data_IF_415344248859
#
_entry.id   IF_415344248859
#
_cell.length_a   1.000
_cell.length_b   1.000
_cell.length_c   1.000
_cell.angle_alpha   90.00
_cell.angle_beta   90.00
_cell.angle_gamma   90.00
#
_symmetry.space_group_name_H-M   'P 1'
#
loop_
_entity.id
_entity.type
_entity.pdbx_description
1 polymer ?
#
# COMPACT_ATOMS: atom_id res chain seq x y z
N UNK A 1 6.19 -16.18 -21.65
CA UNK A 1 5.65 -14.81 -20.78
C UNK A 1 3.90 -15.33 -21.66
N UNK A 2 3.24 -15.74 -20.45
CA UNK A 2 1.90 -16.12 -20.82
C UNK A 2 1.03 -14.84 -21.63
N UNK A 3 1.25 -14.12 -22.52
CA UNK A 3 0.56 -13.34 -23.05
C UNK A 3 0.15 -12.40 -22.48
N UNK A 4 0.22 -12.04 -20.67
CA UNK A 4 -0.18 -11.16 -20.06
C UNK A 4 -0.03 -9.52 -20.69
N UNK A 5 -0.82 -8.67 -20.70
CA UNK A 5 -0.52 -7.37 -21.23
C UNK A 5 0.52 -6.57 -20.07
N UNK A 6 0.02 -6.93 -19.08
CA UNK A 6 0.41 -6.55 -17.86
C UNK A 6 1.05 -7.23 -16.25
N UNK A 7 2.09 -7.11 -16.17
CA UNK A 7 2.83 -7.90 -15.16
C UNK A 7 2.78 -7.02 -13.54
N UNK A 8 2.31 -7.36 -12.37
CA UNK A 8 2.09 -6.63 -11.50
C UNK A 8 3.27 -7.24 -10.08
N UNK A 9 3.98 -6.19 -9.42
CA UNK A 9 4.71 -6.56 -8.30
C UNK A 9 4.08 -5.43 -6.96
N UNK A 10 4.39 -6.16 -6.01
CA UNK A 10 4.05 -5.93 -4.81
C UNK A 10 5.55 -6.33 -4.06
N UNK A 11 5.81 -5.09 -3.40
CA UNK A 11 7.05 -4.92 -2.71
C UNK A 11 6.80 -4.76 -0.89
N UNK A 12 7.28 -4.59 -0.42
CA UNK A 12 7.47 -4.23 1.05
C UNK A 12 8.76 -3.02 0.94
N UNK A 13 8.53 -1.90 1.20
CA UNK A 13 9.64 -1.24 1.66
C UNK A 13 10.63 -1.80 2.58
N UNK A 14 10.35 -2.11 3.66
CA UNK A 14 11.76 -2.74 4.24
C UNK A 14 12.72 -3.99 3.90
N UNK A 15 11.65 -4.90 3.18
CA UNK A 15 12.56 -5.62 2.01
C UNK A 15 13.33 -5.55 0.68
N UNK A 16 13.05 -3.89 0.75
CA UNK A 16 14.19 -3.33 -0.64
C UNK A 16 15.88 -3.38 -0.03
N UNK A 17 15.97 -3.92 0.62
CA UNK A 17 17.35 -4.07 0.85
C UNK A 17 18.63 -3.46 -0.06
N UNK A 18 19.15 -2.79 0.38
CA UNK A 18 20.55 -2.49 -0.62
C UNK A 18 21.22 -3.70 -1.38
N UNK A 19 21.51 -4.99 -1.43
CA UNK A 19 21.69 -5.79 -2.30
C UNK A 19 20.81 -6.40 -3.55
N UNK A 20 19.26 -5.74 -3.69
CA UNK A 20 18.32 -5.33 -4.08
C UNK A 20 18.31 -4.55 -4.62
N UNK A 21 19.25 -4.90 -6.14
CA UNK A 21 19.67 -3.44 -7.37
C UNK A 21 18.20 -2.88 -7.96
N UNK A 22 18.68 -1.83 -7.78
CA UNK A 22 16.99 -1.08 -8.19
C UNK A 22 17.26 -0.48 -10.05
N UNK A 23 18.06 -1.06 -10.37
CA UNK A 23 18.84 -0.58 -12.20
C UNK A 23 17.28 -0.70 -13.10
N UNK A 24 16.28 -1.70 -12.68
CA UNK A 24 15.47 -1.90 -13.79
C UNK A 24 13.59 -0.54 -13.14
N UNK A 25 14.42 -0.12 -12.35
CA UNK A 25 12.67 0.85 -11.84
C UNK A 25 12.49 1.79 -12.77
N UNK A 26 13.32 2.10 -13.47
CA UNK A 26 12.92 3.32 -14.45
C UNK A 26 12.00 2.72 -16.02
N UNK A 27 12.37 1.36 -15.88
CA UNK A 27 10.93 0.55 -16.39
C UNK A 27 10.26 0.63 -16.28
N UNK A 28 9.75 0.78 -15.19
CA UNK A 28 8.01 -0.08 -14.10
C UNK A 28 7.37 1.73 -14.33
N UNK A 29 6.21 1.32 -14.08
CA UNK A 29 5.39 2.40 -13.46
C UNK A 29 4.93 1.95 -12.00
N UNK A 30 5.47 2.76 -11.37
CA UNK A 30 5.33 2.56 -9.43
C UNK A 30 3.71 3.15 -8.98
N UNK A 31 3.78 3.20 -8.44
CA UNK A 31 2.45 3.73 -7.45
C UNK A 31 3.30 3.01 -5.83
N UNK A 32 2.47 4.00 -5.16
CA UNK A 32 2.73 4.03 -3.93
C UNK A 32 1.28 3.67 -2.72
N UNK A 33 1.31 2.94 -2.08
CA UNK A 33 -0.08 2.76 -1.04
C UNK A 33 0.64 3.27 0.74
N UNK A 34 -0.09 3.90 0.93
CA UNK A 34 0.65 4.56 2.36
C UNK A 34 -0.60 4.18 3.29
N UNK A 35 -0.55 4.27 4.62
CA UNK A 35 -1.44 4.15 5.47
C UNK A 35 -1.02 5.07 6.65
N UNK A 36 -2.15 5.78 7.60
CA UNK A 36 -1.60 6.28 8.86
C UNK A 36 -0.72 5.63 9.91
N UNK A 37 0.73 5.87 10.01
CA UNK A 37 1.47 5.43 11.07
C UNK A 37 0.72 4.70 12.06
N UNK A 38 -0.11 5.20 12.98
CA UNK A 38 -0.78 5.32 13.97
C UNK A 38 -2.04 4.00 14.08
N UNK A 39 -2.45 3.57 12.87
CA UNK A 39 -3.34 2.46 12.58
C UNK A 39 -2.83 1.33 12.30
N UNK A 40 -1.29 1.74 11.71
CA UNK A 40 -0.28 0.79 11.24
C UNK A 40 -0.17 -0.37 12.51
N UNK A 41 0.99 0.98 13.37
CA UNK A 41 1.04 0.26 14.89
C UNK A 41 0.38 -0.28 15.50
N UNK A 42 -1.00 0.21 15.97
CA UNK A 42 -2.27 -0.48 16.43
C UNK A 42 -2.57 -1.81 15.41
N UNK A 43 -2.07 -1.93 14.10
CA UNK A 43 -2.83 -3.47 13.60
C UNK A 43 -1.80 -3.96 13.96
N UNK A 44 -0.48 -3.84 14.14
CA UNK A 44 0.71 -5.34 14.56
C UNK A 44 0.73 -5.37 15.58
N UNK A 45 0.05 -4.07 16.56
CA UNK A 45 0.34 -4.87 18.43
C UNK A 45 -0.86 -5.73 18.78
N UNK A 46 -2.05 -6.14 17.93
CA UNK A 46 -2.84 -7.10 18.03
C UNK A 46 -2.04 -8.48 18.19
N UNK A 47 -1.52 -8.59 17.06
CA UNK A 47 -0.26 -9.99 17.04
C UNK A 47 0.66 -9.95 17.39
N UNK A 48 0.95 -9.17 18.74
CA UNK A 48 2.20 -9.36 19.92
C UNK A 48 3.60 -9.29 19.58
N UNK A 49 3.56 -8.22 18.48
CA UNK A 49 5.61 -8.47 17.79
C UNK A 49 5.66 -6.72 18.71
N UNK A 50 7.10 -6.86 19.17
CA UNK A 50 7.63 -5.42 19.06
C UNK A 50 8.23 -4.92 17.82
N UNK A 51 7.74 -3.64 17.28
CA UNK A 51 7.42 -3.16 15.86
C UNK A 51 8.94 -1.88 16.39
N UNK A 52 9.94 -2.04 15.48
CA UNK A 52 10.79 -1.07 15.06
C UNK A 52 10.17 0.14 14.02
N UNK A 53 9.94 1.85 13.73
CA UNK A 53 10.16 2.21 12.82
C UNK A 53 10.56 1.36 11.30
N UNK A 54 11.73 0.66 11.76
CA UNK A 54 12.17 -0.11 10.72
C UNK A 54 11.47 -0.97 9.57
N UNK A 55 10.54 -1.53 11.03
CA UNK A 55 10.13 -3.00 10.17
C UNK A 55 8.67 -2.00 9.50
N UNK A 56 8.47 -0.93 10.01
CA UNK A 56 7.35 -0.15 9.08
C UNK A 56 7.99 0.21 7.82
N UNK A 57 8.95 0.90 7.59
CA UNK A 57 9.72 1.05 6.36
C UNK A 57 9.35 2.36 6.06
N UNK A 58 8.28 3.10 6.44
CA UNK A 58 8.51 4.54 5.97
C UNK A 58 9.36 5.53 5.30
N UNK A 59 10.53 5.77 5.83
CA UNK A 59 11.44 6.46 5.43
C UNK A 59 12.42 5.62 4.61
N UNK A 60 12.33 4.47 4.64
CA UNK A 60 12.83 3.87 2.73
C UNK A 60 11.68 3.47 1.97
N UNK A 61 10.32 3.77 2.42
CA UNK A 61 9.06 4.29 1.22
C UNK A 61 9.01 5.54 0.68
N UNK A 62 9.62 6.35 1.23
CA UNK A 62 9.89 8.07 0.87
C UNK A 62 11.49 8.15 -0.20
N UNK A 63 12.34 7.73 0.60
CA UNK A 63 13.41 7.33 0.32
C UNK A 63 13.72 6.85 -1.55
N UNK A 64 12.56 5.48 -1.75
CA UNK A 64 12.23 4.81 -3.06
C UNK A 64 11.57 5.91 -3.88
N UNK A 65 10.85 6.79 -3.09
CA UNK A 65 9.67 7.54 -4.26
C UNK A 65 10.04 8.61 -4.70
N UNK A 66 11.19 9.42 -4.00
CA UNK A 66 12.08 10.51 -4.25
C UNK A 66 13.14 9.52 -5.34
N UNK A 67 14.14 8.81 -5.45
CA UNK A 67 14.64 7.78 -6.15
C UNK A 67 13.55 8.05 -7.68
N UNK A 68 12.46 6.98 -7.60
CA UNK A 68 11.82 6.62 -9.01
C UNK A 68 11.77 8.14 -9.52
N UNK A 69 11.58 8.81 -8.67
CA UNK A 69 11.25 10.92 -9.49
C UNK A 69 12.44 10.94 -10.08
N UNK A 70 13.86 10.72 -9.37
CA UNK A 70 15.19 11.67 -9.43
C UNK A 70 15.29 10.87 -11.00
N UNK A 71 15.33 9.20 -11.00
CA UNK A 71 15.65 8.88 -12.13
C UNK A 71 14.41 8.89 -13.09
N UNK A 72 13.26 9.11 -12.81
CA UNK A 72 12.81 9.16 -14.12
C UNK A 72 11.97 10.49 -14.50
N UNK A 73 11.81 11.10 -13.43
CA UNK A 73 11.13 12.91 -13.78
C UNK A 73 9.38 12.80 -13.72
N UNK A 74 9.19 11.37 -13.18
CA UNK A 74 7.97 11.01 -13.11
C UNK A 74 7.37 10.97 -11.53
N UNK A 75 6.12 11.67 -11.35
CA UNK A 75 5.94 11.62 -9.47
C UNK A 75 5.34 10.58 -10.09
N UNK A 76 5.25 9.65 -9.29
CA UNK A 76 4.46 8.39 -8.83
C UNK A 76 2.97 8.81 -8.37
N UNK A 77 1.95 8.10 -8.68
CA UNK A 77 0.76 7.98 -8.07
C UNK A 77 0.81 7.40 -5.77
N UNK A 78 0.68 8.13 -5.66
CA UNK A 78 0.07 8.00 -3.90
C UNK A 78 -1.19 7.90 -3.77
N UNK A 79 -1.47 6.45 -3.15
CA UNK A 79 -2.68 6.07 -2.65
C UNK A 79 -2.75 6.13 -1.15
N UNK A 80 -3.83 6.03 -0.47
CA UNK A 80 -4.10 5.86 1.12
C UNK A 80 -5.33 4.61 1.09
N UNK A 81 -4.74 3.75 1.90
CA UNK A 81 -5.18 2.46 1.99
C UNK A 81 -6.48 2.83 2.76
N UNK A 82 -7.12 3.82 3.08
CA UNK A 82 -8.10 4.08 4.28
C UNK A 82 -9.35 4.66 3.13
N UNK A 83 -8.59 5.40 2.19
CA UNK A 83 -9.41 6.00 1.02
C UNK A 83 -10.05 4.48 0.34
N UNK A 84 -9.15 3.77 0.06
CA UNK A 84 -9.47 2.56 -0.96
C UNK A 84 -10.27 2.24 -0.12
N UNK A 85 -10.44 1.66 1.22
CA UNK A 85 -11.59 1.02 1.80
C UNK A 85 -12.91 1.60 2.02
N UNK A 86 -12.93 3.31 2.16
CA UNK A 86 -13.66 3.93 2.04
C UNK A 86 -14.66 4.00 0.57
N UNK A 87 -13.72 3.84 -0.61
CA UNK A 87 -14.46 4.42 -2.15
C UNK A 87 -13.61 3.76 -2.41
N UNK A 88 -13.61 2.22 -2.85
CA UNK A 88 -13.00 1.02 -3.29
C UNK A 88 -12.58 1.05 -5.23
N UNK A 89 -13.84 1.74 -5.31
CA UNK A 89 -14.21 2.16 -6.76
C UNK A 89 -13.21 3.38 -7.52
N UNK A 90 -13.93 4.46 -6.88
CA UNK A 90 -13.32 5.66 -7.18
C UNK A 90 -12.08 5.33 -7.24
N UNK A 91 -10.91 5.01 -5.56
CA UNK A 91 -9.78 4.92 -5.38
C UNK A 91 -8.83 4.06 -6.61
N UNK A 92 -9.25 2.91 -7.09
CA UNK A 92 -8.95 2.11 -7.83
C UNK A 92 -9.04 2.75 -9.55
N UNK A 93 -10.10 3.71 -9.71
CA UNK A 93 -10.28 4.24 -10.94
C UNK A 93 -9.49 5.01 -11.03
N UNK A 94 -8.43 5.91 -10.00
CA UNK A 94 -8.17 7.16 -10.03
C UNK A 94 -6.55 6.75 -10.09
N UNK A 95 -6.20 5.66 -9.28
CA UNK A 95 -4.76 5.04 -9.83
C UNK A 95 -4.49 3.98 -10.92
N UNK A 96 -5.85 3.55 -11.68
CA UNK A 96 -5.58 3.63 -12.91
C UNK A 96 -5.44 4.16 -14.01
N UNK A 97 -5.94 5.17 -13.32
CA UNK A 97 -5.93 6.11 -14.68
C UNK A 97 -4.36 7.14 -14.71
N UNK A 98 -3.70 6.65 -13.39
CA UNK A 98 -2.46 7.57 -13.53
C UNK A 98 -1.52 6.70 -13.77
N UNK A 99 -1.73 4.96 -13.36
CA UNK A 99 -0.79 4.41 -13.86
C UNK A 99 -0.85 3.83 -15.82
N UNK A 100 -2.03 4.41 -16.51
CA UNK A 100 -2.49 3.91 -17.58
C UNK A 100 -2.73 2.57 -17.59
N UNK A 101 -3.43 2.19 -16.72
CA UNK A 101 -4.55 1.09 -16.78
C UNK A 101 -5.93 1.38 -16.68
N UNK A 102 -6.36 0.17 -17.56
CA UNK A 102 -7.64 -0.04 -17.67
C UNK A 102 -8.25 -0.64 -16.96
N UNK A 103 -9.37 0.60 -15.95
CA UNK A 103 -10.54 -0.53 -14.99
C UNK A 103 -11.28 -1.08 -15.42
N UNK A 104 -11.27 -2.70 -14.35
CA UNK A 104 -12.16 -3.86 -14.49
C UNK A 104 -12.74 -3.90 -13.14
N UNK A 105 -13.96 -4.40 -13.81
CA UNK A 105 -14.75 -4.50 -12.14
C UNK A 105 -14.94 -5.83 -11.38
N UNK A 106 -13.73 -6.66 -12.09
CA UNK A 106 -13.13 -7.35 -11.13
C UNK A 106 -12.11 -6.98 -10.40
N UNK A 107 -11.71 -6.18 -10.08
CA UNK A 107 -10.58 -5.60 -9.22
C UNK A 107 -11.58 -5.26 -8.37
N UNK A 108 -12.46 -5.50 -7.90
CA UNK A 108 -13.55 -4.91 -6.78
C UNK A 108 -13.90 -6.00 -6.49
N UNK A 109 -13.91 -7.40 -6.89
CA UNK A 109 -14.56 -8.48 -6.57
C UNK A 109 -13.84 -10.02 -6.74
N UNK A 110 -13.51 -10.37 -6.08
CA UNK A 110 -12.37 -12.01 -5.99
C UNK A 110 -13.00 -13.55 -5.54
N UNK A 111 -12.61 -14.83 -5.88
CA UNK A 111 -12.33 -15.54 -5.30
C UNK A 111 -12.22 -15.74 -3.69
N UNK A 112 -12.86 -16.50 -2.72
CA UNK A 112 -12.45 -16.65 -1.51
C UNK A 112 -11.03 -17.92 -1.36
N UNK A 113 -10.83 -17.34 -0.33
CA UNK A 113 -9.78 -18.74 -0.84
C UNK A 113 -7.88 -18.52 -1.09
N UNK A 114 -7.13 -19.33 -0.61
CA UNK A 114 -5.72 -19.21 -1.24
C UNK A 114 -5.85 -18.79 -2.61
N UNK A 115 -4.30 -18.00 -3.15
CA UNK A 115 -4.05 -17.95 -4.52
C UNK A 115 -2.98 -18.26 -4.97
N UNK A 116 -2.61 -19.17 -6.21
CA UNK A 116 -0.94 -19.64 -6.23
C UNK A 116 0.10 -18.26 -6.72
N UNK A 117 -0.78 -17.10 -6.79
CA UNK A 117 0.50 -15.71 -6.49
C UNK A 117 0.62 -15.43 -4.93
N UNK A 118 0.12 -16.49 -4.07
CA UNK A 118 0.18 -15.64 -2.52
C UNK A 118 1.60 -16.15 -2.30
N UNK A 119 2.31 -15.07 -1.68
CA UNK A 119 4.04 -15.17 -1.11
C UNK A 119 3.92 -16.05 0.15
N UNK A 120 5.38 -16.02 0.61
CA UNK A 120 5.45 -16.97 1.31
C UNK A 120 5.22 -16.02 3.01
N UNK A 121 4.55 -15.04 3.11
CA UNK A 121 3.91 -14.14 3.90
C UNK A 121 2.40 -14.67 4.57
N UNK A 122 1.54 -15.28 3.31
CA UNK A 122 0.74 -15.56 3.05
C UNK A 122 0.00 -16.42 4.48
N UNK A 123 0.51 -17.41 4.93
CA UNK A 123 0.15 -18.21 5.87
C UNK A 123 0.20 -17.49 7.32
N UNK A 124 0.78 -16.50 7.69
CA UNK A 124 0.96 -15.03 8.52
C UNK A 124 0.35 -13.97 8.94
N UNK A 125 -0.49 -13.91 7.52
CA UNK A 125 -1.13 -12.51 7.50
C UNK A 125 -2.27 -12.59 6.17
N UNK A 126 -2.57 -13.44 5.34
CA UNK A 126 -3.83 -13.56 4.34
C UNK A 126 -5.11 -14.37 5.05
N UNK A 127 -4.81 -14.85 5.97
CA UNK A 127 -6.26 -15.20 6.61
C UNK A 127 -7.61 -14.76 6.43
N UNK A 128 -7.30 -12.92 6.48
CA UNK A 128 -8.70 -12.40 6.49
C UNK A 128 -8.86 -12.12 4.69
N UNK A 129 -7.77 -11.81 4.30
CA UNK A 129 -7.86 -11.91 2.41
C UNK A 129 -8.37 -13.64 1.88
N UNK A 130 -7.87 -14.45 2.51
CA UNK A 130 -8.71 -15.85 1.86
C UNK A 130 -9.80 -16.07 2.12
N UNK A 131 -10.12 -15.33 3.42
CA UNK A 131 -11.80 -15.44 3.93
C UNK A 131 -12.72 -14.50 3.08
N UNK A 132 -12.10 -13.70 2.02
CA UNK A 132 -13.08 -12.12 1.68
C UNK A 132 -13.01 -12.62 0.32
N UNK A 133 -14.15 -11.86 -0.24
CA UNK A 133 -14.69 -12.06 -2.00
C UNK A 133 -14.49 -9.91 -2.41
N UNK A 134 -13.97 -9.46 -1.88
CA UNK A 134 -13.80 -7.67 -1.94
C UNK A 134 -13.47 -7.34 -0.87
N UNK A 135 -13.65 -6.40 -1.48
CA UNK A 135 -13.38 -4.73 0.42
C UNK A 135 -14.26 -5.16 0.98
N UNK A 136 -13.83 -5.16 2.53
CA UNK A 136 -15.02 -5.11 3.48
C UNK A 136 -15.33 -3.59 3.63
N UNK A 137 -16.70 -3.55 4.02
CA UNK A 137 -16.53 -1.84 4.38
C UNK A 137 -16.10 -1.50 5.61
N UNK A 138 -15.30 -0.03 5.26
CA UNK A 138 -14.24 0.39 6.45
C UNK A 138 -14.88 0.68 7.94
N UNK A 139 -13.49 0.57 8.48
CA UNK A 139 -14.08 0.34 10.14
C UNK A 139 -13.19 1.23 10.72
N UNK A 140 -13.88 2.15 11.71
CA UNK A 140 -13.20 3.09 12.48
C UNK A 140 -12.06 2.43 12.86
N UNK A 141 -10.67 2.68 13.00
CA UNK A 141 -9.45 2.08 13.51
C UNK A 141 -9.97 2.00 15.18
N UNK A 142 -9.69 1.13 15.99
CA UNK A 142 -9.40 1.36 17.24
C UNK A 142 -8.23 1.50 17.81
N UNK A 143 -7.84 2.63 18.14
CA UNK A 143 -6.19 3.53 17.88
C UNK A 143 -6.23 3.58 20.19
N UNK A 144 -5.41 1.93 20.58
CA UNK A 144 -4.89 2.21 21.39
C UNK A 144 -3.41 1.93 21.63
N UNK A 145 -2.65 3.06 21.43
CA UNK A 145 -1.19 2.84 21.55
C UNK A 145 -1.06 3.23 22.67
N UNK A 146 0.21 2.63 23.31
CA UNK A 146 0.97 2.55 24.57
C UNK A 146 2.04 3.87 24.44
N UNK A 147 3.20 4.33 24.77
CA UNK A 147 4.20 5.17 25.03
C UNK A 147 5.03 4.62 23.82
N UNK A 148 5.65 3.16 23.58
CA UNK A 148 6.47 3.08 23.02
C UNK A 148 6.18 2.93 21.26
N UNK A 149 4.73 2.80 21.16
CA UNK A 149 3.97 3.01 20.01
C UNK A 149 3.90 3.82 19.57
N UNK A 150 3.69 4.45 20.17
CA UNK A 150 3.43 6.42 19.58
C UNK A 150 4.53 6.66 19.38
N UNK A 151 5.75 6.50 19.92
CA UNK A 151 7.56 6.93 19.46
C UNK A 151 7.68 6.14 18.26
N UNK A 152 7.09 4.86 18.11
CA UNK A 152 7.25 4.11 16.44
C UNK A 152 6.54 5.31 15.61
N UNK A 153 4.91 5.29 15.82
CA UNK A 153 4.14 6.28 14.73
C UNK A 153 5.11 7.42 14.29
N UNK A 154 5.29 8.04 15.95
CA UNK A 154 6.06 9.48 15.23
C UNK A 154 6.89 9.73 14.84
N UNK A 155 7.76 8.54 15.01
CA UNK A 155 9.09 8.61 13.98
C UNK A 155 8.64 8.28 12.47
N UNK A 156 7.69 7.26 12.30
CA UNK A 156 7.39 6.99 10.57
C UNK A 156 6.52 8.37 10.24
N UNK A 157 6.12 9.60 11.17
CA UNK A 157 5.08 10.49 10.68
C UNK A 157 5.61 11.36 9.67
N UNK A 158 6.84 11.93 9.42
CA UNK A 158 7.60 12.65 8.78
C UNK A 158 7.27 12.06 7.47
N UNK A 159 7.59 10.97 7.19
CA UNK A 159 8.26 9.99 5.64
C UNK A 159 6.74 9.87 5.21
N UNK A 160 5.71 9.65 6.42
CA UNK A 160 4.34 9.71 5.71
C UNK A 160 3.47 10.74 5.29
N UNK A 161 3.67 12.01 5.74
CA UNK A 161 3.60 13.34 5.73
C UNK A 161 4.22 13.85 4.60
N UNK A 162 5.27 13.40 4.08
CA UNK A 162 6.06 13.55 2.95
C UNK A 162 5.42 13.44 1.60
N UNK A 163 4.79 11.84 1.58
CA UNK A 163 4.23 10.71 0.84
C UNK A 163 2.55 11.27 0.22
N UNK A 164 2.08 11.42 1.51
CA UNK A 164 0.62 12.10 1.72
C UNK A 164 0.78 13.73 1.05
N UNK A 165 1.61 14.12 0.43
CA UNK A 165 1.39 15.25 0.12
C UNK A 165 1.07 15.50 -1.48
N UNK A 166 1.42 13.82 -2.10
CA UNK A 166 1.57 13.12 -3.36
C UNK A 166 0.06 12.56 -3.66
N UNK A 167 -0.63 11.78 -2.46
CA UNK A 167 -1.90 11.58 -2.80
C UNK A 167 -3.09 11.87 -3.65
N UNK A 168 -3.53 10.90 -4.34
CA UNK A 168 -4.51 11.14 -5.55
C UNK A 168 -5.78 11.71 -4.76
N UNK A 169 -6.35 12.99 -5.26
CA UNK A 169 -7.78 13.41 -4.77
C UNK A 169 -8.43 12.30 -5.28
N UNK A 170 -9.32 11.11 -4.29
CA UNK A 170 -10.47 10.08 -4.51
C UNK A 170 -11.78 11.14 -4.75
N UNK A 171 -12.48 11.42 -5.61
CA UNK A 171 -13.93 12.14 -5.77
C UNK A 171 -14.49 11.33 -5.11
N UNK A 172 -15.24 12.40 -4.30
CA UNK A 172 -16.49 11.32 -3.09
C UNK A 172 -17.67 11.06 -4.72
N UNK A 173 -18.10 9.66 -3.62
CA UNK A 173 -19.35 9.93 -5.35
C UNK A 173 -20.16 10.44 -5.42
N UNK A 174 -20.44 11.25 -6.79
CA UNK A 174 -21.85 11.48 -7.36
C UNK A 174 -22.83 10.80 -6.95
N UNK A 175 -23.74 11.08 -5.95
CA UNK A 175 -24.90 10.19 -5.93
C UNK A 175 -25.52 9.69 -7.10
N UNK A 176 -25.64 8.77 -7.79
CA UNK A 176 -26.15 8.36 -9.37
C UNK A 176 -27.61 7.82 -8.44
#
# INVERSE_FOLDING_TARGET
>A
SDGAAIWFQKHMAHHMVAEIGRDWFPNLRHAFLIRDPDQVVASYAEKRQTITPLDLGYDLQAELFDEVIARTGVTPPVIEASDVLKQPRASLQALCAALDVAFEHEMLAWPAGPRESDGAWAPHWYASVEASTGFRPWQEPKLVLDREQKAVAQACRPAYEHLSRFRLAVPADSEE
#
